data_IF_779961669905
#
_entry.id   IF_779961669905
#
_cell.length_a   1.000
_cell.length_b   1.000
_cell.length_c   1.000
_cell.angle_alpha   90.00
_cell.angle_beta   90.00
_cell.angle_gamma   90.00
#
_symmetry.space_group_name_H-M   'P 1'
#
loop_
_entity.id
_entity.type
_entity.pdbx_description
1 polymer ?
#
# COMPACT_ATOMS: atom_id res chain seq x y z
N UNK A 1 -1.29 -17.41 2.43
CA UNK A 1 -2.66 -16.77 3.04
C UNK A 1 -2.88 -17.85 4.69
N UNK A 2 -3.00 -16.68 5.51
CA UNK A 2 -3.30 -16.87 7.00
C UNK A 2 -4.86 -17.17 7.02
N UNK A 3 -5.31 -17.63 7.90
CA UNK A 3 -6.50 -18.09 8.27
C UNK A 3 -7.17 -17.12 8.85
N UNK A 4 -8.17 -16.42 7.49
CA UNK A 4 -9.78 -15.18 8.20
C UNK A 4 -8.46 -14.31 6.51
N UNK A 5 -7.89 -14.53 5.87
CA UNK A 5 -7.63 -13.41 4.76
C UNK A 5 -8.75 -14.09 3.39
N UNK A 6 -9.63 -12.60 3.02
CA UNK A 6 -9.66 -13.67 1.80
C UNK A 6 -9.78 -13.75 0.23
N UNK A 7 -9.97 -14.35 -0.30
CA UNK A 7 -9.37 -14.32 -1.61
C UNK A 7 -9.97 -13.01 -3.04
N UNK A 8 -8.83 -12.34 -3.71
CA UNK A 8 -9.46 -11.23 -4.10
C UNK A 8 -9.48 -11.81 -5.34
N UNK A 9 -10.61 -11.45 -6.34
CA UNK A 9 -11.52 -11.36 -7.52
C UNK A 9 -10.63 -10.57 -8.47
N UNK A 10 -10.61 -10.63 -9.42
CA UNK A 10 -10.65 -9.69 -10.85
C UNK A 10 -9.28 -9.39 -10.93
N UNK A 11 -8.29 -9.82 -9.97
CA UNK A 11 -6.88 -9.72 -10.28
C UNK A 11 -6.00 -10.18 -11.39
N UNK A 12 -5.72 -9.77 -12.40
CA UNK A 12 -5.00 -10.35 -13.79
C UNK A 12 -3.22 -11.03 -13.36
N UNK A 13 -3.56 -12.38 -13.58
CA UNK A 13 -2.32 -12.95 -13.77
C UNK A 13 -1.87 -13.24 -15.07
N UNK A 14 -0.54 -13.75 -14.76
CA UNK A 14 0.00 -13.61 -16.42
C UNK A 14 1.10 -14.66 -16.05
N UNK A 15 0.76 -15.55 -16.84
CA UNK A 15 1.95 -16.91 -17.32
C UNK A 15 3.06 -16.69 -18.68
N UNK A 16 4.08 -16.79 -18.33
CA UNK A 16 4.74 -16.52 -19.84
C UNK A 16 6.27 -18.11 -19.39
N UNK A 17 6.44 -18.53 -20.50
CA UNK A 17 7.43 -19.33 -20.61
C UNK A 17 7.72 -20.00 -21.53
N UNK A 18 8.47 -21.72 -21.87
CA UNK A 18 8.04 -21.89 -22.77
C UNK A 18 8.11 -23.77 -22.18
N UNK A 19 8.10 -24.35 -23.32
CA UNK A 19 7.73 -26.13 -22.83
C UNK A 19 8.94 -26.53 -23.32
N UNK A 20 9.18 -27.97 -23.41
CA UNK A 20 10.44 -28.82 -23.53
C UNK A 20 10.35 -28.73 -25.51
N UNK A 21 9.07 -28.36 -25.83
CA UNK A 21 9.14 -27.89 -27.76
C UNK A 21 9.72 -26.87 -27.81
N UNK A 22 10.07 -25.88 -26.69
CA UNK A 22 10.71 -24.16 -27.23
C UNK A 22 9.49 -23.18 -27.64
N UNK A 23 8.60 -23.38 -28.00
CA UNK A 23 7.47 -22.90 -28.09
C UNK A 23 7.09 -21.70 -26.47
N UNK A 24 7.04 -20.32 -26.97
CA UNK A 24 6.96 -19.39 -26.49
C UNK A 24 5.01 -19.61 -25.90
N UNK A 25 5.03 -19.35 -24.69
CA UNK A 25 3.64 -19.22 -23.89
C UNK A 25 3.58 -18.05 -22.81
N UNK A 26 2.64 -17.59 -23.61
CA UNK A 26 1.96 -16.08 -22.92
C UNK A 26 0.62 -16.33 -22.61
N UNK A 27 -0.33 -16.42 -21.42
CA UNK A 27 -1.09 -16.52 -21.15
C UNK A 27 -2.09 -15.43 -19.71
N UNK A 28 -2.72 -14.98 -19.87
CA UNK A 28 -3.38 -13.56 -18.87
C UNK A 28 -4.79 -14.97 -18.55
N UNK A 29 -4.87 -14.44 -17.01
CA UNK A 29 -6.35 -14.63 -16.38
C UNK A 29 -6.38 -13.89 -15.42
N UNK A 30 -7.77 -13.86 -15.61
CA UNK A 30 -8.35 -12.73 -13.69
C UNK A 30 -8.50 -13.87 -12.72
N UNK A 31 -8.26 -13.62 -11.53
CA UNK A 31 -8.65 -14.50 -10.62
C UNK A 31 -10.24 -14.40 -10.23
N UNK A 32 -10.47 -15.39 -9.75
CA UNK A 32 -12.23 -15.70 -9.85
C UNK A 32 -12.81 -15.13 -8.23
N UNK A 33 -14.01 -15.42 -7.83
CA UNK A 33 -14.48 -15.21 -6.72
C UNK A 33 -13.54 -15.02 -5.49
N UNK A 34 -13.20 -16.43 -5.09
CA UNK A 34 -12.46 -17.15 -4.16
C UNK A 34 -10.81 -16.71 -3.90
N UNK A 35 -10.61 -15.63 -5.61
CA UNK A 35 -9.01 -15.33 -5.60
C UNK A 35 -8.26 -16.25 -6.07
N UNK A 36 -8.87 -17.81 -6.41
CA UNK A 36 -8.20 -18.91 -7.71
C UNK A 36 -7.86 -18.53 -9.15
N UNK A 37 -6.90 -18.94 -9.12
CA UNK A 37 -6.91 -19.32 -10.72
C UNK A 37 -5.82 -20.52 -11.23
N UNK A 38 -6.28 -20.70 -12.68
CA UNK A 38 -5.41 -21.90 -13.30
C UNK A 38 -4.94 -21.74 -14.26
N UNK A 39 -3.83 -22.14 -15.09
CA UNK A 39 -3.51 -22.13 -15.91
C UNK A 39 -3.19 -23.89 -17.13
N UNK A 40 -3.76 -23.91 -17.53
CA UNK A 40 -4.18 -25.58 -18.31
C UNK A 40 -4.21 -25.48 -19.25
N UNK A 41 -3.58 -26.95 -19.56
CA UNK A 41 -3.07 -27.34 -21.21
C UNK A 41 -1.74 -26.82 -21.38
N UNK A 42 -0.70 -26.61 -20.72
CA UNK A 42 0.37 -26.47 -20.21
C UNK A 42 1.42 -27.84 -20.50
N UNK A 43 2.55 -27.86 -21.62
CA UNK A 43 3.58 -29.16 -21.68
C UNK A 43 4.27 -28.71 -20.10
N UNK A 44 5.19 -30.02 -20.19
CA UNK A 44 6.37 -29.75 -19.58
C UNK A 44 7.34 -28.55 -19.85
N UNK A 45 7.95 -28.06 -18.78
CA UNK A 45 8.61 -26.30 -19.47
C UNK A 45 9.10 -25.87 -18.16
N UNK A 46 9.70 -24.69 -18.25
CA UNK A 46 10.17 -23.44 -17.26
C UNK A 46 9.01 -22.38 -17.75
N UNK A 47 8.48 -21.68 -16.69
CA UNK A 47 7.18 -20.42 -16.84
C UNK A 47 7.54 -20.04 -15.57
N UNK A 48 6.82 -18.66 -15.71
CA UNK A 48 6.63 -17.77 -15.00
C UNK A 48 5.72 -17.33 -14.61
N UNK A 49 5.07 -17.00 -13.41
CA UNK A 49 3.93 -16.86 -13.07
C UNK A 49 4.39 -15.34 -12.26
N UNK A 50 2.87 -14.06 -12.63
CA UNK A 50 3.17 -12.99 -12.23
C UNK A 50 2.26 -12.54 -11.92
N UNK A 51 1.91 -11.79 -10.99
CA UNK A 51 0.37 -10.68 -11.10
C UNK A 51 0.68 -9.41 -11.50
N UNK A 52 -0.55 -8.78 -12.28
CA UNK A 52 -0.23 -6.93 -13.09
C UNK A 52 -0.53 -6.82 -11.31
N UNK A 53 0.14 -5.70 -10.87
CA UNK A 53 0.15 -4.54 -10.05
C UNK A 53 -1.29 -3.72 -11.02
N UNK A 54 -2.16 -2.94 -9.52
CA UNK A 54 -3.05 -2.90 -9.59
C UNK A 54 -2.93 -1.37 -8.68
N UNK A 55 -3.50 -0.19 -9.19
CA UNK A 55 -3.35 1.29 -8.58
C UNK A 55 -4.36 1.29 -6.90
N UNK A 56 -3.16 1.47 -6.29
CA UNK A 56 -3.98 1.65 -4.96
C UNK A 56 -3.94 0.29 -3.98
N UNK A 57 -3.10 -0.62 -4.74
CA UNK A 57 -2.62 -1.70 -3.57
C UNK A 57 -1.16 -1.84 -3.64
N UNK A 58 -0.78 -2.95 -2.79
CA UNK A 58 1.20 -3.11 -2.81
C UNK A 58 1.19 -4.56 -2.43
N UNK A 59 1.70 -5.63 -3.42
CA UNK A 59 2.41 -6.55 -3.00
C UNK A 59 3.14 -7.14 -2.04
N UNK A 60 2.71 -7.94 -1.57
CA UNK A 60 3.65 -8.27 -0.11
C UNK A 60 4.20 -9.59 -0.36
N UNK A 61 3.47 -10.98 -1.03
CA UNK A 61 3.83 -12.15 -1.65
C UNK A 61 3.66 -12.33 -3.51
N UNK A 62 4.83 -13.06 -4.01
CA UNK A 62 6.07 -13.10 -3.50
C UNK A 62 7.18 -11.88 -3.48
N UNK A 63 8.26 -11.73 -2.93
CA UNK A 63 8.78 -10.43 -2.47
C UNK A 63 9.66 -10.25 -4.09
N UNK A 64 9.66 -11.05 -4.90
CA UNK A 64 10.32 -11.35 -6.39
C UNK A 64 9.23 -10.62 -7.21
N UNK A 65 8.10 -10.73 -7.05
CA UNK A 65 7.20 -10.46 -7.59
C UNK A 65 6.63 -11.17 -8.66
N UNK A 66 7.22 -12.33 -8.88
CA UNK A 66 6.59 -13.49 -9.23
C UNK A 66 7.20 -15.22 -8.92
N UNK A 67 6.49 -15.94 -9.31
CA UNK A 67 6.83 -17.65 -9.01
C UNK A 67 7.62 -18.46 -10.67
N UNK A 68 8.75 -18.50 -10.29
CA UNK A 68 9.23 -19.51 -11.36
C UNK A 68 8.73 -20.83 -11.16
N UNK A 69 8.07 -21.49 -11.74
CA UNK A 69 7.75 -23.09 -11.85
C UNK A 69 8.12 -23.50 -12.92
N UNK A 70 8.65 -24.77 -12.40
CA UNK A 70 9.46 -25.79 -13.55
C UNK A 70 8.38 -27.11 -12.98
N UNK A 71 7.36 -27.17 -14.77
CA UNK A 71 6.72 -27.91 -14.76
C UNK A 71 7.18 -29.37 -14.94
N UNK A 72 6.74 -30.44 -14.61
CA UNK A 72 7.34 -31.63 -15.22
C UNK A 72 5.88 -32.47 -15.86
N UNK A 73 5.52 -33.43 -14.91
CA UNK A 73 4.36 -34.43 -15.78
C UNK A 73 3.56 -34.69 -14.24
N UNK A 74 3.21 -33.70 -13.52
CA UNK A 74 2.64 -33.43 -12.53
C UNK A 74 2.21 -31.61 -12.54
N UNK A 75 0.83 -31.55 -11.68
CA UNK A 75 0.63 -30.16 -11.39
C UNK A 75 1.29 -29.63 -10.30
N UNK A 76 1.58 -28.38 -10.01
CA UNK A 76 1.90 -27.27 -9.44
C UNK A 76 1.18 -26.64 -8.80
N UNK A 77 0.53 -26.67 -7.66
CA UNK A 77 0.19 -25.76 -6.82
C UNK A 77 0.92 -24.46 -5.84
N UNK A 78 0.29 -23.64 -5.24
CA UNK A 78 0.55 -22.89 -4.08
C UNK A 78 1.42 -21.94 -4.44
N UNK A 79 1.39 -21.70 -5.78
CA UNK A 79 1.86 -20.15 -6.28
C UNK A 79 0.78 -19.15 -5.98
N UNK A 80 0.78 -18.78 -4.72
CA UNK A 80 0.23 -17.25 -4.34
C UNK A 80 0.88 -16.48 -4.19
N UNK A 81 -0.42 -15.07 -4.84
CA UNK A 81 0.19 -13.76 -4.34
C UNK A 81 -0.52 -13.10 -3.30
N UNK A 82 -0.14 -12.15 -2.28
CA UNK A 82 -0.76 -11.44 -1.62
C UNK A 82 -0.18 -9.75 -1.64
N UNK A 83 -1.62 -9.25 -1.46
CA UNK A 83 -1.43 -7.63 -1.38
C UNK A 83 -2.50 -7.23 -0.37
N UNK A 84 -1.90 -5.87 -0.16
CA UNK A 84 -2.28 -5.25 0.48
C UNK A 84 -3.00 -3.66 -0.22
N UNK A 85 -3.97 -2.91 0.64
CA UNK A 85 -4.16 -1.88 0.57
C UNK A 85 -3.27 -0.67 0.13
N UNK A 86 -2.75 -0.07 -0.50
CA UNK A 86 -1.78 1.34 0.18
C UNK A 86 -2.48 2.94 -0.01
N UNK A 87 -2.61 3.43 1.05
CA UNK A 87 -3.38 4.75 1.67
C UNK A 87 -1.85 5.73 1.59
N UNK A 88 -2.68 6.84 1.78
CA UNK A 88 -1.93 8.22 2.27
C UNK A 88 -2.70 8.69 3.04
N UNK A 89 -2.08 9.64 4.23
CA UNK A 89 -2.50 10.46 5.01
C UNK A 89 -1.27 11.73 4.79
N UNK A 90 -2.42 12.70 4.58
CA UNK A 90 -1.83 14.24 3.87
C UNK A 90 -2.67 15.13 4.45
N UNK A 91 -1.98 16.01 4.93
CA UNK A 91 -2.60 17.67 5.19
C UNK A 91 -1.94 18.80 5.40
N UNK A 92 -2.17 20.10 5.64
CA UNK A 92 -1.36 20.53 5.89
C UNK A 92 -1.19 21.79 7.30
N UNK A 93 0.01 22.17 7.89
CA UNK A 93 0.45 23.27 9.26
C UNK A 93 0.32 24.62 8.35
N UNK A 94 -1.03 25.33 9.10
CA UNK A 94 -1.57 26.49 8.54
C UNK A 94 -0.94 27.77 10.43
N UNK A 95 -1.27 28.74 9.82
CA UNK A 95 -0.94 29.95 10.91
C UNK A 95 -2.32 30.43 11.41
N UNK A 96 -2.74 29.71 12.19
CA UNK A 96 -3.84 30.07 13.01
C UNK A 96 -3.37 31.15 13.79
N UNK A 97 -4.31 32.51 12.96
CA UNK A 97 -3.93 33.38 13.29
C UNK A 97 -4.90 34.03 14.47
N UNK A 98 -6.17 33.65 14.18
CA UNK A 98 -7.86 34.26 15.48
C UNK A 98 -7.38 33.21 16.59
N UNK A 99 -7.05 32.03 16.27
CA UNK A 99 -7.17 30.92 16.91
C UNK A 99 -7.95 30.10 17.25
N UNK A 100 -9.23 29.70 16.36
CA UNK A 100 -10.22 29.38 16.07
C UNK A 100 -10.62 28.00 15.43
N UNK A 101 -8.88 27.36 15.54
CA UNK A 101 -8.85 26.37 15.18
C UNK A 101 -9.16 25.51 13.27
N UNK A 102 -9.43 26.06 12.61
CA UNK A 102 -9.88 26.12 11.26
C UNK A 102 -8.86 27.04 10.33
N UNK A 103 -8.51 26.23 9.33
CA UNK A 103 -7.95 26.98 8.11
C UNK A 103 -8.41 28.41 7.94
N UNK A 104 -8.85 29.80 7.94
CA UNK A 104 -9.14 30.68 6.95
C UNK A 104 -8.46 31.23 5.88
N UNK A 105 -9.58 31.80 5.18
CA UNK A 105 -8.81 32.37 3.83
C UNK A 105 -7.44 33.00 3.33
N UNK A 106 -7.17 33.98 4.63
CA UNK A 106 -5.58 34.41 4.95
C UNK A 106 -4.73 33.80 5.49
N UNK A 107 -4.92 32.68 5.95
CA UNK A 107 -4.02 31.90 7.31
C UNK A 107 -3.14 31.06 5.61
N UNK A 108 -2.01 31.83 6.34
CA UNK A 108 -0.97 30.83 5.51
C UNK A 108 -0.34 29.71 5.83
N UNK A 109 -0.12 28.69 5.11
CA UNK A 109 0.88 27.75 5.35
C UNK A 109 1.96 27.98 5.59
N UNK A 110 2.45 26.92 7.25
CA UNK A 110 4.29 26.98 7.52
C UNK A 110 4.78 26.36 7.28
N UNK A 111 5.88 26.62 6.38
CA UNK A 111 7.33 25.52 5.98
C UNK A 111 8.18 25.18 7.15
N UNK A 112 8.20 23.77 7.11
CA UNK A 112 9.23 23.18 8.04
C UNK A 112 9.15 23.05 9.24
N UNK A 113 7.94 22.70 9.35
CA UNK A 113 7.49 21.88 10.16
C UNK A 113 7.54 20.44 9.85
N UNK A 114 7.65 19.73 11.29
CA UNK A 114 8.06 18.26 11.38
C UNK A 114 6.39 18.08 11.82
N UNK A 115 6.13 16.75 10.62
CA UNK A 115 5.33 15.87 11.45
C UNK A 115 5.62 14.42 11.67
N UNK A 116 4.83 14.22 12.91
CA UNK A 116 5.27 12.60 13.05
C UNK A 116 4.16 11.65 12.97
N UNK A 117 4.47 10.47 12.09
CA UNK A 117 3.64 9.25 11.89
C UNK A 117 3.65 8.07 13.13
N UNK A 118 3.26 7.82 13.94
CA UNK A 118 3.43 6.85 15.04
C UNK A 118 2.21 5.64 14.47
N UNK A 119 2.93 4.67 14.85
CA UNK A 119 2.38 2.63 14.95
C UNK A 119 2.29 2.63 15.81
N UNK A 120 1.91 2.12 16.93
CA UNK A 120 1.83 1.15 18.47
C UNK A 120 2.78 2.04 19.18
N UNK A 121 2.24 3.36 19.04
CA UNK A 121 2.94 4.14 20.08
C UNK A 121 4.55 4.71 19.44
N UNK A 122 5.35 4.06 18.81
CA UNK A 122 6.52 4.49 17.77
C UNK A 122 6.17 5.27 17.16
N UNK A 123 7.42 6.32 16.56
CA UNK A 123 7.26 6.95 15.68
C UNK A 123 8.17 6.23 14.53
N UNK A 124 7.10 6.24 13.07
CA UNK A 124 7.57 5.03 12.24
C UNK A 124 8.41 5.97 10.82
N UNK A 125 7.68 6.96 11.06
CA UNK A 125 7.90 8.17 9.79
C UNK A 125 7.90 9.59 10.63
N UNK A 126 8.79 10.14 9.59
CA UNK A 126 8.24 12.38 9.78
C UNK A 126 8.38 12.71 8.52
N UNK A 127 7.76 13.94 8.21
CA UNK A 127 7.76 14.71 7.36
C UNK A 127 7.88 15.82 7.41
N UNK A 128 8.47 16.69 7.02
CA UNK A 128 8.72 18.40 7.07
C UNK A 128 7.84 18.88 5.94
N UNK A 129 6.38 19.73 6.68
CA UNK A 129 6.28 20.81 5.64
C UNK A 129 6.81 21.45 4.43
N UNK A 130 5.96 21.23 3.39
CA UNK A 130 6.39 22.10 2.22
C UNK A 130 5.85 23.72 2.38
N UNK A 131 6.50 24.24 1.36
CA UNK A 131 5.91 26.15 1.53
C UNK A 131 4.54 26.75 1.83
N UNK A 132 4.13 25.36 1.03
CA UNK A 132 2.42 25.69 1.57
C UNK A 132 1.96 25.42 2.73
N UNK A 133 2.77 24.31 3.20
CA UNK A 133 2.29 24.00 4.65
C UNK A 133 2.38 22.53 4.51
N UNK A 134 2.27 21.96 3.28
CA UNK A 134 1.84 20.63 3.44
C UNK A 134 2.38 19.32 3.28
N UNK A 135 2.05 18.07 3.64
CA UNK A 135 2.87 17.11 4.16
C UNK A 135 1.81 16.02 3.48
N UNK A 136 2.37 14.80 3.53
CA UNK A 136 1.30 13.53 3.40
C UNK A 136 2.82 12.42 3.18
N UNK A 137 2.25 11.38 3.82
CA UNK A 137 2.76 10.02 4.03
C UNK A 137 1.92 8.78 3.25
N UNK A 138 3.02 8.45 2.15
CA UNK A 138 2.07 7.15 0.90
C UNK A 138 2.86 6.00 1.33
N UNK A 139 1.59 5.23 0.48
CA UNK A 139 2.29 3.90 0.92
C UNK A 139 1.89 3.43 2.31
N UNK A 140 1.55 3.36 2.51
CA UNK A 140 1.02 3.25 4.15
C UNK A 140 -0.17 1.84 3.93
N UNK A 141 0.50 1.07 5.08
CA UNK A 141 -0.28 -0.58 4.95
C UNK A 141 -2.16 -0.11 5.64
N UNK A 142 -2.64 -0.95 5.94
CA UNK A 142 -3.49 -1.25 6.73
C UNK A 142 -3.59 -1.15 8.31
N UNK A 143 -3.84 -0.50 8.85
CA UNK A 143 -3.50 -0.58 10.81
C UNK A 143 -3.98 1.01 10.60
N UNK A 144 -3.57 0.91 12.41
CA UNK A 144 -4.12 2.33 13.30
C UNK A 144 -2.87 3.12 13.22
N UNK A 145 -3.04 4.49 12.84
CA UNK A 145 -1.83 5.60 13.00
C UNK A 145 -2.29 6.50 14.32
N UNK A 146 -1.25 6.96 14.52
CA UNK A 146 -1.22 8.61 15.32
C UNK A 146 -0.36 9.46 14.66
N UNK A 147 -1.24 10.37 14.21
CA UNK A 147 -0.34 11.75 13.35
C UNK A 147 -0.19 12.76 14.31
N UNK A 148 1.04 13.50 14.86
CA UNK A 148 1.48 14.12 15.15
C UNK A 148 2.19 15.20 14.84
N UNK A 149 2.18 16.78 15.43
CA UNK A 149 3.33 17.60 15.29
C UNK A 149 4.16 17.98 16.20
N UNK A 150 5.44 18.34 15.78
CA UNK A 150 6.38 17.81 16.73
C UNK A 150 6.50 19.09 17.13
N UNK A 151 6.70 19.61 18.84
CA UNK A 151 6.68 20.94 19.37
C UNK A 151 7.65 21.01 19.39
N UNK A 152 7.17 22.82 19.07
CA UNK A 152 7.89 23.92 18.57
C UNK A 152 8.03 25.06 19.34
N UNK A 153 9.20 25.41 20.40
CA UNK A 153 8.99 26.82 21.28
C UNK A 153 8.42 27.89 20.54
N UNK A 154 7.81 27.92 22.02
CA UNK A 154 7.39 29.74 21.27
C UNK A 154 5.54 29.24 20.71
N UNK A 155 5.51 28.12 19.87
CA UNK A 155 4.29 27.77 19.35
C UNK A 155 3.24 26.93 20.07
N UNK A 156 2.07 27.18 20.33
CA UNK A 156 0.91 26.29 20.58
C UNK A 156 0.06 25.61 19.32
N UNK A 157 -0.27 24.37 19.30
CA UNK A 157 -0.77 23.45 18.60
C UNK A 157 -2.34 23.96 18.69
N UNK A 158 -3.23 24.41 17.75
CA UNK A 158 -4.55 24.58 17.78
C UNK A 158 -5.73 23.71 17.41
N UNK A 159 -5.41 23.32 16.42
CA UNK A 159 -5.39 21.76 16.16
C UNK A 159 -4.96 20.63 16.06
N UNK A 160 -4.96 19.59 15.45
CA UNK A 160 -6.50 19.00 16.58
C UNK A 160 -6.17 19.20 18.39
N UNK A 161 -7.81 19.19 18.76
CA UNK A 161 -7.41 19.81 20.18
C UNK A 161 -6.52 19.33 21.37
N UNK A 162 -6.66 17.73 21.18
CA UNK A 162 -5.77 16.79 21.63
C UNK A 162 -4.55 16.18 21.53
N UNK A 163 -3.83 17.35 19.97
CA UNK A 163 -2.51 17.73 20.18
C UNK A 163 -2.06 16.66 18.80
N UNK A 164 -3.20 15.49 19.00
CA UNK A 164 -2.80 14.33 17.34
C UNK A 164 -4.09 13.52 17.16
N UNK A 165 -3.77 12.93 15.97
CA UNK A 165 -4.85 12.71 15.45
C UNK A 165 -4.95 11.21 15.09
N UNK A 166 -5.86 10.39 15.88
CA UNK A 166 -5.56 8.97 15.14
C UNK A 166 -6.75 8.17 13.88
N UNK A 167 -5.97 7.77 13.20
CA UNK A 167 -6.39 7.60 11.84
C UNK A 167 -5.79 6.22 11.52
N UNK A 168 -7.47 5.33 11.07
CA UNK A 168 -7.37 4.16 11.57
C UNK A 168 -7.38 3.59 9.64
N UNK A 169 -6.52 3.22 9.32
CA UNK A 169 -6.64 2.54 7.80
C UNK A 169 -6.49 1.05 7.16
N UNK A 170 -8.19 0.92 6.50
CA UNK A 170 -8.58 -0.84 6.65
C UNK A 170 -9.18 -0.72 4.81
N UNK A 171 -8.88 -2.41 4.71
CA UNK A 171 -9.60 -2.69 3.60
C UNK A 171 -10.21 -3.05 3.50
N UNK A 172 -11.87 -2.40 3.13
CA UNK A 172 -13.07 -2.50 3.25
C UNK A 172 -13.59 -3.27 2.37
#
# INVERSE_FOLDING_TARGET
INDGEPGMEGWTIKLTGSGLDNQAVQKEMATGADGSYKFEGLTPGTYTVSEVEQSGWKRTAPAEGSHTVSLSDTDVAGKDFGNHGSWSISGSVFLDSNGNGARDGEESGRAGWSIQLSREGAVINASTTAEDGSYAFKNLAPGQYTLSQAAQEGWKVSLPAEGSYNINLSNT
#
